data_IF_516682748571
#
_entry.id   IF_516682748571
#
_cell.length_a   1.000
_cell.length_b   1.000
_cell.length_c   1.000
_cell.angle_alpha   90.00
_cell.angle_beta   90.00
_cell.angle_gamma   90.00
#
_symmetry.space_group_name_H-M   'P 1'
#
loop_
_entity.id
_entity.type
_entity.pdbx_description
1 polymer ?
#
# COMPACT_ATOMS: atom_id res chain seq x y z
N UNK A 1 2.71 49.16 -16.19
CA UNK A 1 3.45 48.66 -14.84
C UNK A 1 1.83 47.34 -14.78
N UNK A 2 0.65 48.00 -14.45
CA UNK A 2 -0.55 46.89 -14.26
C UNK A 2 -0.68 45.96 -15.59
N UNK A 3 -0.80 46.41 -16.78
CA UNK A 3 -0.82 45.36 -17.73
C UNK A 3 0.32 44.28 -17.45
N UNK A 4 1.52 44.70 -17.10
CA UNK A 4 2.23 43.77 -16.85
C UNK A 4 2.04 42.73 -16.11
N UNK A 5 1.63 43.14 -14.70
CA UNK A 5 0.93 42.49 -13.05
C UNK A 5 -0.59 41.48 -14.17
N UNK A 6 -1.17 41.82 -14.80
CA UNK A 6 -2.12 41.17 -14.52
C UNK A 6 -1.86 39.69 -16.07
N UNK A 7 -1.04 40.12 -16.83
CA UNK A 7 -0.35 38.95 -17.43
C UNK A 7 0.27 37.88 -17.43
N UNK A 8 1.21 38.58 -15.80
CA UNK A 8 1.73 37.60 -14.55
C UNK A 8 0.87 36.71 -13.83
N UNK A 9 -0.46 37.18 -13.23
CA UNK A 9 -1.58 36.51 -13.19
C UNK A 9 -2.18 35.75 -13.99
N UNK A 10 -2.47 35.87 -15.01
CA UNK A 10 -3.16 34.48 -16.02
C UNK A 10 -2.04 33.91 -16.44
N UNK A 11 -0.84 33.86 -16.57
CA UNK A 11 -0.17 32.95 -16.69
C UNK A 11 0.21 32.21 -15.22
N UNK A 12 -0.06 32.46 -14.40
CA UNK A 12 0.11 31.79 -13.29
C UNK A 12 -0.80 30.75 -12.61
N UNK A 13 -2.04 31.48 -12.77
CA UNK A 13 -3.54 30.76 -13.11
C UNK A 13 -3.59 29.59 -14.11
N UNK A 14 -2.83 29.77 -14.73
CA UNK A 14 -2.84 28.53 -16.37
C UNK A 14 -2.00 27.38 -15.83
N UNK A 15 -0.61 28.03 -15.27
CA UNK A 15 0.45 26.85 -15.27
C UNK A 15 0.58 25.99 -13.74
N UNK A 16 -0.03 26.93 -12.86
CA UNK A 16 0.19 26.03 -11.22
C UNK A 16 -1.05 25.25 -11.23
N UNK A 17 -1.91 24.94 -11.55
CA UNK A 17 -3.22 24.04 -11.34
C UNK A 17 -3.25 22.69 -11.56
N UNK A 18 -2.09 22.72 -12.68
CA UNK A 18 -1.67 21.24 -13.78
C UNK A 18 -0.48 20.83 -12.92
N UNK A 19 0.58 21.21 -12.82
CA UNK A 19 1.73 20.98 -12.20
C UNK A 19 1.40 20.40 -10.64
N UNK A 20 0.56 21.50 -9.83
CA UNK A 20 0.32 20.40 -8.27
C UNK A 20 -0.77 19.27 -8.28
N UNK A 21 -1.86 19.36 -9.11
CA UNK A 21 -2.22 18.28 -9.48
C UNK A 21 -1.61 16.84 -9.35
N UNK A 22 -0.37 16.69 -10.52
CA UNK A 22 0.70 15.80 -10.44
C UNK A 22 1.33 15.40 -9.07
N UNK A 23 1.98 16.79 -8.34
CA UNK A 23 2.70 16.50 -7.29
C UNK A 23 1.43 16.12 -6.50
N UNK A 24 0.64 16.26 -6.21
CA UNK A 24 -0.78 15.67 -4.89
C UNK A 24 -0.86 14.76 -4.86
N UNK A 25 -0.95 14.20 -6.44
CA UNK A 25 -1.25 12.76 -6.89
C UNK A 25 -0.17 11.46 -6.64
N UNK A 26 0.95 12.55 -6.83
CA UNK A 26 2.31 11.24 -6.40
C UNK A 26 2.56 11.38 -4.77
N UNK A 27 2.19 12.34 -4.13
CA UNK A 27 2.33 12.43 -2.34
C UNK A 27 1.06 11.38 -1.97
N UNK A 28 -0.47 11.66 -2.44
CA UNK A 28 -1.46 10.50 -2.28
C UNK A 28 -0.59 9.28 -2.53
N UNK A 29 0.31 8.82 -3.51
CA UNK A 29 0.83 7.28 -4.07
C UNK A 29 1.72 7.03 -3.18
N UNK A 30 2.40 7.57 -2.62
CA UNK A 30 3.10 7.53 -1.47
C UNK A 30 3.04 7.37 -0.08
N UNK A 31 1.61 8.18 0.09
CA UNK A 31 0.96 7.37 1.78
C UNK A 31 0.29 6.51 1.55
N UNK A 32 -0.27 6.04 0.60
CA UNK A 32 -0.98 4.82 -0.04
C UNK A 32 -0.20 3.42 0.15
N UNK A 33 0.87 3.32 -0.06
CA UNK A 33 2.62 2.70 -0.13
C UNK A 33 2.53 2.68 1.40
N UNK A 34 2.81 3.92 2.00
CA UNK A 34 3.39 3.81 3.07
C UNK A 34 2.40 2.81 4.42
N UNK A 35 0.76 3.59 4.17
CA UNK A 35 -0.21 2.75 5.00
C UNK A 35 -0.10 0.97 4.56
N UNK A 36 -0.37 0.74 3.26
CA UNK A 36 -0.18 -0.47 3.07
C UNK A 36 0.64 -1.54 3.77
N UNK A 37 1.91 -0.67 3.48
CA UNK A 37 3.44 -1.73 4.35
C UNK A 37 2.87 -1.71 6.38
N UNK A 38 2.28 -0.24 6.42
CA UNK A 38 1.88 -0.57 7.80
C UNK A 38 1.03 -1.83 8.40
N UNK A 39 0.14 -1.62 7.14
CA UNK A 39 -0.83 -3.43 7.17
C UNK A 39 0.16 -4.90 7.27
N UNK A 40 0.92 -4.30 6.40
CA UNK A 40 1.49 -6.00 6.34
C UNK A 40 2.28 -6.05 7.47
N UNK A 41 3.41 -4.94 7.84
CA UNK A 41 3.94 -5.07 9.48
C UNK A 41 2.96 -5.89 10.29
N UNK A 42 1.64 -4.94 10.40
CA UNK A 42 0.93 -5.56 11.37
C UNK A 42 0.23 -7.04 11.55
N UNK A 43 -0.14 -7.37 10.16
CA UNK A 43 -0.38 -8.89 10.05
C UNK A 43 0.80 -9.57 10.20
N UNK A 44 2.30 -9.55 9.91
CA UNK A 44 3.24 -10.01 9.73
C UNK A 44 3.65 -10.17 10.75
N UNK A 45 3.61 -9.44 12.44
CA UNK A 45 3.58 -9.21 13.67
C UNK A 45 2.51 -10.33 14.23
N UNK A 46 1.18 -9.97 13.84
CA UNK A 46 0.12 -11.13 14.30
C UNK A 46 0.25 -12.31 13.97
N UNK A 47 0.76 -12.74 12.69
CA UNK A 47 1.28 -13.82 12.74
C UNK A 47 2.65 -14.58 13.79
N UNK A 48 3.64 -13.78 13.99
CA UNK A 48 5.03 -14.06 14.42
C UNK A 48 4.33 -14.22 16.20
N UNK A 49 3.40 -14.00 16.41
CA UNK A 49 2.79 -14.06 17.92
C UNK A 49 1.78 -15.10 17.83
N UNK A 50 1.09 -15.09 17.01
CA UNK A 50 -0.09 -15.80 17.25
C UNK A 50 -0.21 -17.48 16.42
N UNK A 51 1.19 -17.50 15.38
CA UNK A 51 1.18 -18.56 14.16
C UNK A 51 -0.20 -19.10 13.53
N UNK A 52 -0.80 -17.83 13.04
CA UNK A 52 -1.94 -17.82 12.41
C UNK A 52 -2.14 -16.46 11.95
N UNK A 53 -2.81 -16.59 10.42
CA UNK A 53 -2.83 -15.43 9.55
C UNK A 53 -4.29 -14.94 10.33
N UNK A 54 -4.47 -13.64 10.81
CA UNK A 54 -5.58 -13.03 10.73
C UNK A 54 -6.96 -13.32 10.19
N UNK A 55 -7.77 -13.02 10.75
CA UNK A 55 -9.13 -13.74 9.57
C UNK A 55 -9.47 -12.63 9.74
N UNK A 56 -10.07 -11.10 10.31
CA UNK A 56 -10.32 -9.98 10.00
C UNK A 56 -9.43 -9.09 10.66
N UNK A 57 -10.05 -8.04 9.97
CA UNK A 57 -9.19 -6.39 10.72
C UNK A 57 -9.32 -6.01 11.78
N UNK A 58 -10.56 -6.27 13.19
CA UNK A 58 -10.90 -6.16 14.40
C UNK A 58 -9.78 -6.98 14.82
N UNK A 59 -9.54 -7.96 14.05
CA UNK A 59 -8.40 -9.11 15.13
C UNK A 59 -7.12 -8.67 15.23
N UNK A 60 -7.20 -7.57 14.23
CA UNK A 60 -5.74 -6.40 14.51
C UNK A 60 -5.89 -5.57 15.22
N UNK A 61 -7.31 -4.63 15.00
CA UNK A 61 -7.64 -3.83 15.67
C UNK A 61 -7.83 -3.53 17.38
N UNK A 62 -8.36 -4.84 17.44
CA UNK A 62 -9.07 -5.02 19.01
C UNK A 62 -7.87 -5.93 19.88
N UNK A 63 -6.87 -6.74 19.42
CA UNK A 63 -5.11 -6.81 19.64
C UNK A 63 -4.87 -6.12 20.84
N UNK A 64 -4.85 -5.95 22.36
CA UNK A 64 -4.74 -5.01 23.47
C UNK A 64 -3.60 -4.67 23.54
N UNK A 65 -3.07 -5.95 23.59
CA UNK A 65 -1.53 -6.19 24.29
C UNK A 65 -0.62 -7.24 22.88
N UNK A 66 0.38 -6.66 22.04
CA UNK A 66 0.72 -5.49 21.54
C UNK A 66 -0.23 -5.28 20.49
N UNK A 67 -0.03 -3.93 20.44
CA UNK A 67 -1.67 -3.47 19.27
C UNK A 67 -0.44 -3.56 17.90
N UNK A 68 -1.18 -4.24 17.19
CA UNK A 68 -0.71 -4.67 15.58
C UNK A 68 -0.74 -3.12 14.62
N UNK A 69 -2.32 -2.76 14.88
CA UNK A 69 -2.41 -1.34 13.89
C UNK A 69 -1.55 -0.48 14.95
N UNK A 70 -0.92 0.30 14.45
CA UNK A 70 -0.62 1.64 15.41
C UNK A 70 -1.24 2.99 14.82
N UNK A 71 -2.47 2.85 13.74
CA UNK A 71 -3.58 3.59 13.72
C UNK A 71 -4.71 3.78 14.10
N UNK A 72 -6.14 4.84 13.56
CA UNK A 72 -7.11 4.37 13.98
C UNK A 72 -7.65 2.99 14.07
N UNK A 73 -8.81 2.74 15.19
CA UNK A 73 -9.47 1.01 15.30
C UNK A 73 -9.96 0.63 14.31
N UNK A 74 -10.62 2.07 13.54
CA UNK A 74 -11.34 1.52 12.27
C UNK A 74 -10.19 1.23 10.84
N UNK A 75 -9.23 1.31 10.92
CA UNK A 75 -8.16 1.19 9.71
C UNK A 75 -7.49 2.79 9.52
N UNK A 76 -6.51 2.90 8.49
CA UNK A 76 -5.99 4.16 7.95
C UNK A 76 -6.89 4.34 6.70
N UNK A 77 -7.23 5.54 6.57
CA UNK A 77 -8.08 6.11 5.85
C UNK A 77 -7.48 6.18 4.42
N UNK A 78 -7.78 5.66 3.23
CA UNK A 78 -7.33 5.32 2.14
C UNK A 78 -7.01 6.89 1.44
N UNK A 79 -5.98 7.45 0.78
CA UNK A 79 -5.95 8.98 0.60
C UNK A 79 -6.28 9.45 -0.81
N UNK A 80 -6.48 8.01 -1.31
CA UNK A 80 -6.72 7.75 -3.06
C UNK A 80 -8.37 8.32 -2.82
N UNK A 81 -9.06 7.24 -2.24
CA UNK A 81 -10.58 7.20 -2.01
C UNK A 81 -10.81 8.60 -1.03
N UNK A 82 -10.58 8.52 -0.03
CA UNK A 82 -10.68 9.51 1.31
C UNK A 82 -11.46 8.80 2.52
N UNK A 83 -11.54 7.39 1.60
CA UNK A 83 -12.76 6.21 3.07
C UNK A 83 -11.63 5.58 3.05
N UNK A 84 -12.28 4.24 4.22
CA UNK A 84 -11.42 3.38 4.58
C UNK A 84 -11.89 1.82 4.02
N UNK A 85 -11.81 1.79 2.72
CA UNK A 85 -12.30 0.80 2.10
C UNK A 85 -11.01 -0.16 1.29
N UNK A 86 -9.95 -0.13 2.26
CA UNK A 86 -8.88 -1.58 1.63
C UNK A 86 -9.76 -2.45 1.44
N UNK A 87 -9.22 -3.30 0.18
CA UNK A 87 -9.29 -4.42 -0.34
C UNK A 87 -8.49 -5.55 0.59
N UNK A 88 -8.75 -6.31 0.95
CA UNK A 88 -7.79 -7.53 1.33
C UNK A 88 -7.55 -8.60 0.59
N UNK A 89 -6.73 -9.00 0.83
CA UNK A 89 -6.08 -10.45 0.01
C UNK A 89 -6.13 -12.03 0.45
N UNK A 90 -6.60 -12.68 0.18
CA UNK A 90 -7.18 -13.62 1.53
C UNK A 90 -5.38 -14.19 0.59
N UNK A 91 -5.36 -15.05 1.68
CA UNK A 91 -3.87 -15.95 1.77
C UNK A 91 -4.20 -17.23 0.23
N UNK A 92 -5.27 -17.31 0.21
CA UNK A 92 -5.59 -18.51 -1.23
C UNK A 92 -5.66 -17.77 -2.47
N UNK A 93 -5.19 -16.63 -2.32
CA UNK A 93 -5.26 -15.58 -3.74
C UNK A 93 -3.23 -15.10 -3.88
N UNK A 94 -3.14 -15.16 -3.27
CA UNK A 94 -1.90 -15.21 -3.12
C UNK A 94 -0.84 -16.36 -3.85
N UNK A 95 -0.69 -16.59 -5.15
CA UNK A 95 -0.05 -17.31 -5.53
C UNK A 95 1.30 -16.68 -5.56
N UNK A 96 2.38 -17.06 -4.58
CA UNK A 96 3.50 -16.34 -4.32
C UNK A 96 4.16 -16.00 -5.78
N UNK A 97 4.25 -14.24 -6.53
CA UNK A 97 5.09 -14.26 -7.53
C UNK A 97 6.06 -14.07 -6.93
N UNK A 98 7.01 -14.78 -7.16
CA UNK A 98 8.93 -15.63 -7.00
C UNK A 98 9.42 -13.63 -7.84
N UNK A 99 9.66 -12.93 -7.25
CA UNK A 99 10.27 -11.88 -7.70
C UNK A 99 12.13 -12.08 -7.12
N UNK A 100 12.19 -13.11 -8.32
CA UNK A 100 13.62 -13.61 -8.37
C UNK A 100 14.46 -12.15 -8.54
N UNK A 101 15.70 -11.87 -8.41
CA UNK A 101 16.29 -10.65 -9.01
C UNK A 101 17.14 -10.96 -10.54
N UNK A 102 16.21 -10.51 -11.08
CA UNK A 102 16.43 -9.96 -12.83
C UNK A 102 15.58 -10.88 -13.46
N UNK A 103 14.18 -10.83 -12.59
CA UNK A 103 13.10 -11.43 -14.07
C UNK A 103 11.99 -10.34 -13.53
N UNK A 104 11.31 -9.82 -14.56
CA UNK A 104 10.17 -9.24 -14.58
C UNK A 104 9.16 -9.42 -13.71
N UNK A 105 8.50 -9.14 -13.36
CA UNK A 105 7.35 -9.35 -12.56
C UNK A 105 6.71 -9.30 -13.69
N UNK A 106 6.01 -11.12 -13.84
CA UNK A 106 4.50 -11.05 -14.51
C UNK A 106 3.87 -10.63 -14.08
N UNK A 107 3.16 -9.80 -14.71
CA UNK A 107 1.62 -9.07 -15.10
C UNK A 107 0.51 -10.12 -13.89
N UNK A 108 0.39 -10.20 -12.83
CA UNK A 108 -0.14 -10.68 -12.22
C UNK A 108 -1.50 -10.72 -12.38
N UNK A 109 -2.68 -10.86 -12.94
CA UNK A 109 -3.76 -10.80 -12.90
C UNK A 109 -4.59 -9.98 -11.46
N UNK A 110 -5.46 -8.74 -11.82
CA UNK A 110 -5.81 -8.50 -10.64
C UNK A 110 -6.82 -8.90 -9.72
N UNK A 111 -5.74 -9.96 -8.54
CA UNK A 111 -6.56 -10.81 -7.50
C UNK A 111 -7.93 -9.63 -7.18
N UNK A 112 -9.00 -10.27 -6.86
CA UNK A 112 -10.40 -10.63 -6.86
C UNK A 112 -10.37 -9.52 -5.04
N UNK A 113 -9.70 -8.42 -4.93
CA UNK A 113 -9.77 -8.24 -3.56
C UNK A 113 -11.16 -8.09 -3.13
N UNK A 114 -11.46 -8.32 -1.42
CA UNK A 114 -12.68 -7.82 -0.76
C UNK A 114 -12.66 -7.26 0.00
N UNK A 115 -13.86 -6.76 0.12
CA UNK A 115 -13.32 -5.02 0.91
C UNK A 115 -13.62 -5.46 2.45
N UNK A 116 -12.70 -5.20 3.31
CA UNK A 116 -12.40 -5.18 4.29
C UNK A 116 -13.35 -5.02 5.10
N UNK A 117 -14.08 -4.18 5.27
CA UNK A 117 -15.53 -4.55 6.35
C UNK A 117 -16.88 -5.71 6.21
N UNK A 118 -16.43 -6.46 4.98
CA UNK A 118 -17.28 -7.76 4.37
C UNK A 118 -16.71 -8.61 4.55
N UNK A 119 -14.81 -8.97 5.24
CA UNK A 119 -14.43 -10.20 5.07
C UNK A 119 -14.25 -10.80 5.99
N UNK A 120 -15.43 -11.83 5.88
CA UNK A 120 -15.54 -13.43 6.74
C UNK A 120 -15.02 -14.34 5.71
N UNK A 121 -14.24 -14.70 5.15
CA UNK A 121 -13.58 -15.58 4.20
C UNK A 121 -12.24 -16.00 4.11
N UNK A 122 -11.94 -16.20 5.76
CA UNK A 122 -10.27 -16.64 6.27
C UNK A 122 -9.22 -15.86 6.52
N UNK A 123 -8.04 -16.72 6.31
CA UNK A 123 -7.05 -15.44 6.83
C UNK A 123 -6.50 -14.99 5.66
N UNK A 124 -6.27 -13.83 6.00
CA UNK A 124 -5.34 -13.03 4.98
C UNK A 124 -4.24 -11.98 5.05
N UNK A 125 -3.53 -12.39 3.89
CA UNK A 125 -1.90 -11.67 3.92
C UNK A 125 -1.60 -10.25 3.59
N UNK A 126 -2.69 -9.72 3.18
CA UNK A 126 -2.18 -8.18 2.67
C UNK A 126 -3.69 -7.29 2.29
N UNK A 127 -3.41 -6.25 1.87
CA UNK A 127 -4.10 -5.07 1.62
C UNK A 127 -3.71 -4.78 0.25
N UNK A 128 -4.87 -4.16 -0.82
CA UNK A 128 -4.72 -3.41 -1.91
C UNK A 128 -5.72 -2.08 -1.56
N UNK A 129 -5.35 -0.94 -2.33
CA UNK A 129 -6.62 0.08 -2.54
C UNK A 129 -8.09 -0.09 -3.53
N UNK A 130 -9.10 0.16 -3.42
CA UNK A 130 -10.14 -0.03 -3.90
C UNK A 130 -10.17 0.49 -5.76
N UNK A 131 -9.41 1.82 -5.22
CA UNK A 131 -9.10 2.64 -6.94
C UNK A 131 -8.81 2.10 -8.24
N UNK A 132 -9.86 2.08 -9.05
CA UNK A 132 -9.19 1.71 -10.33
C UNK A 132 -8.87 2.95 -10.96
N UNK A 133 -7.54 2.16 -11.74
CA UNK A 133 -6.61 3.38 -12.65
C UNK A 133 -5.46 3.17 -12.35
N UNK A 134 -4.74 4.40 -13.60
CA UNK A 134 -3.22 4.50 -13.33
C UNK A 134 -2.78 5.53 -11.99
N UNK A 135 -1.36 5.01 -12.06
CA UNK A 135 -0.91 5.47 -10.82
C UNK A 135 0.28 6.27 -11.29
N UNK A 136 1.14 7.19 -10.46
CA UNK A 136 1.68 8.11 -11.05
C UNK A 136 3.35 7.19 -10.48
N UNK A 137 3.30 6.55 -9.85
CA UNK A 137 3.94 5.62 -9.11
C UNK A 137 4.10 4.25 -9.66
N UNK A 138 5.21 3.61 -10.06
CA UNK A 138 5.39 2.49 -10.15
C UNK A 138 5.36 1.60 -9.20
N UNK A 139 4.72 0.41 -8.89
CA UNK A 139 5.17 -0.43 -7.41
C UNK A 139 5.03 -2.02 -7.68
N UNK A 140 6.28 -2.55 -7.80
CA UNK A 140 6.15 -4.02 -8.42
C UNK A 140 6.23 -4.16 -9.42
N UNK A 141 6.34 -3.40 -10.40
CA UNK A 141 6.53 -2.90 -12.09
C UNK A 141 5.03 -2.80 -12.48
N UNK A 142 4.28 -2.28 -11.44
CA UNK A 142 2.77 -1.99 -12.16
C UNK A 142 2.69 -0.51 -11.87
N UNK A 143 2.23 0.14 -12.70
CA UNK A 143 1.34 1.47 -12.93
C UNK A 143 0.27 1.67 -12.98
N UNK A 144 -0.76 0.37 -12.45
CA UNK A 144 -2.05 -0.01 -11.87
C UNK A 144 -2.45 -0.05 -10.35
N UNK A 145 -3.99 0.96 -9.97
CA UNK A 145 -3.63 0.53 -8.28
C UNK A 145 -4.12 -0.78 -8.24
N UNK A 146 -4.97 -1.53 -9.18
CA UNK A 146 -5.54 -3.26 -8.64
C UNK A 146 -4.19 -3.57 -8.77
N UNK A 147 -3.29 -4.03 -9.16
CA UNK A 147 -2.49 -4.60 -9.16
C UNK A 147 -1.25 -4.44 -7.64
N UNK A 148 -1.43 -3.15 -6.89
CA UNK A 148 -0.33 -2.39 -6.05
C UNK A 148 -1.19 -3.72 -5.21
N UNK A 149 0.08 -4.56 -4.85
CA UNK A 149 -0.30 -5.64 -3.70
C UNK A 149 0.64 -6.08 -2.73
N UNK A 150 0.68 -5.53 -1.76
CA UNK A 150 2.28 -5.19 -0.84
C UNK A 150 0.97 -6.45 0.79
N UNK A 151 2.15 -7.55 0.65
CA UNK A 151 1.53 -9.00 2.11
C UNK A 151 3.14 -8.75 2.53
N UNK A 152 2.23 -9.15 3.78
CA UNK A 152 3.26 -9.71 4.94
C UNK A 152 4.46 -10.61 4.61
N UNK A 153 4.00 -11.18 3.32
CA UNK A 153 5.29 -11.83 2.49
C UNK A 153 6.29 -11.09 2.26
N UNK A 154 5.90 -10.25 1.34
CA UNK A 154 7.15 -9.45 0.99
C UNK A 154 7.49 -8.11 1.72
N UNK A 155 6.66 -8.29 3.28
CA UNK A 155 7.55 -7.25 4.00
C UNK A 155 8.45 -8.77 4.71
N UNK A 156 8.23 -9.42 5.24
CA UNK A 156 9.29 -10.49 5.57
C UNK A 156 10.64 -10.07 4.48
N UNK A 157 10.38 -10.90 3.60
CA UNK A 157 11.48 -10.66 2.32
C UNK A 157 12.57 -9.15 2.54
N UNK A 158 11.52 -8.12 2.10
CA UNK A 158 12.28 -7.45 2.73
C UNK A 158 13.19 -6.99 3.89
N UNK A 159 12.87 -7.23 4.64
CA UNK A 159 13.63 -7.32 6.23
C UNK A 159 14.40 -7.98 6.38
N UNK A 160 14.47 -9.37 5.74
CA UNK A 160 15.69 -10.34 5.50
C UNK A 160 16.57 -9.88 4.54
N UNK A 161 16.66 -9.30 3.54
CA UNK A 161 17.37 -8.69 2.58
C UNK A 161 18.00 -7.32 3.41
N UNK A 162 17.17 -6.88 3.75
CA UNK A 162 17.79 -5.17 4.25
C UNK A 162 19.00 -5.91 5.94
N UNK A 163 18.28 -7.03 6.56
CA UNK A 163 19.18 -7.73 7.87
C UNK A 163 20.88 -8.11 7.01
N UNK A 164 20.28 -8.97 5.67
CA UNK A 164 21.84 -9.60 4.77
C UNK A 164 22.66 -8.27 4.65
N UNK A 165 21.72 -7.69 3.55
CA UNK A 165 22.91 -6.19 3.19
C UNK A 165 23.33 -5.37 4.60
N UNK A 166 22.62 -5.55 5.49
CA UNK A 166 23.37 -4.63 6.89
C UNK A 166 24.69 -5.51 7.66
N UNK A 167 24.43 -6.93 7.49
CA UNK A 167 25.55 -7.85 8.14
C UNK A 167 26.62 -7.64 6.91
N UNK A 168 26.45 -8.04 5.34
CA UNK A 168 28.01 -7.71 4.89
C UNK A 168 28.43 -6.33 4.91
N UNK A 169 27.90 -5.27 5.11
CA UNK A 169 29.05 -4.32 5.46
C UNK A 169 29.44 -4.07 6.74
N UNK A 170 29.17 -4.67 7.40
CA UNK A 170 30.61 -5.16 8.76
C UNK A 170 31.47 -6.45 8.77
N UNK A 171 31.60 -7.12 7.55
CA UNK A 171 32.49 -8.05 7.01
C UNK A 171 33.46 -7.09 6.01
#
# INVERSE_FOLDING_TARGET
MIVLLTIVMIFVSYTVPRQWSAILQRDRDKQTLFIMRQYAIAISAFQDKHKTWPVSMNQLADARQPRFLRGPKDGYIDPLTGEVDWLIIPQSAVSTPRSVPGVQPAVVPPIPGVPMKDYAGGPFVGVRPSKVGKSFLAFNGSDSYEQWIYTALDYRTERDARVAAAARKWE
#
